data_IF_477760282324
#
_entry.id   IF_477760282324
#
_cell.length_a   1.000
_cell.length_b   1.000
_cell.length_c   1.000
_cell.angle_alpha   90.00
_cell.angle_beta   90.00
_cell.angle_gamma   90.00
#
_symmetry.space_group_name_H-M   'P 1'
#
loop_
_entity.id
_entity.type
_entity.pdbx_description
1 polymer ?
#
# COMPACT_ATOMS: atom_id res chain seq x y z
N UNK A 1 13.11 6.48 3.89
CA UNK A 1 11.95 6.81 4.52
C UNK A 1 11.17 8.21 3.53
N UNK A 2 10.19 7.83 3.22
CA UNK A 2 9.84 8.58 2.33
C UNK A 2 7.98 8.57 3.03
N UNK A 3 6.89 9.37 3.29
CA UNK A 3 5.69 9.49 3.18
C UNK A 3 4.47 8.57 2.70
N UNK A 4 5.07 8.19 1.56
CA UNK A 4 4.50 7.46 0.32
C UNK A 4 4.93 6.20 0.41
N UNK A 5 6.13 6.49 0.01
CA UNK A 5 7.17 4.90 -0.46
C UNK A 5 7.66 4.83 1.05
N UNK A 6 7.91 3.76 1.26
CA UNK A 6 8.29 2.90 2.53
C UNK A 6 8.05 3.66 3.76
N UNK A 7 7.20 4.00 4.36
CA UNK A 7 6.61 4.58 5.63
C UNK A 7 7.14 4.06 6.49
N UNK A 8 7.72 4.73 7.70
CA UNK A 8 7.95 3.71 8.76
C UNK A 8 6.72 2.80 9.91
N UNK A 9 7.26 2.11 10.30
CA UNK A 9 6.66 1.16 11.06
C UNK A 9 6.14 1.37 12.47
N UNK A 10 6.08 2.72 12.86
CA UNK A 10 6.35 3.22 14.28
C UNK A 10 4.53 3.20 14.75
N UNK A 11 4.02 3.23 13.56
CA UNK A 11 2.07 3.29 13.82
C UNK A 11 2.13 1.72 14.58
N UNK A 12 2.42 0.54 13.65
CA UNK A 12 2.49 -0.92 14.23
C UNK A 12 3.44 -1.12 15.68
N UNK A 13 4.10 -0.82 15.67
CA UNK A 13 5.48 -0.95 16.73
C UNK A 13 4.05 -0.21 17.88
N UNK A 14 3.61 0.91 17.80
CA UNK A 14 2.73 1.75 18.58
C UNK A 14 1.51 0.63 19.26
N UNK A 15 0.76 -0.15 17.95
CA UNK A 15 0.06 -0.79 18.26
C UNK A 15 -0.23 -1.78 19.19
N UNK A 16 1.08 -3.00 18.61
CA UNK A 16 1.80 -4.27 19.11
C UNK A 16 2.12 -3.60 20.71
N UNK A 17 2.58 -2.66 21.13
CA UNK A 17 3.44 -2.33 22.67
C UNK A 17 1.86 -1.46 23.22
N UNK A 18 0.52 -2.00 22.89
CA UNK A 18 -0.29 -1.52 23.26
C UNK A 18 -0.64 -2.25 24.65
N UNK A 19 -1.44 -1.68 25.53
CA UNK A 19 -1.75 -2.69 26.66
C UNK A 19 -2.79 -3.99 26.47
N UNK A 20 -3.70 -3.90 25.44
CA UNK A 20 -4.57 -4.40 24.22
C UNK A 20 -4.22 -4.26 22.88
N UNK A 21 -3.48 -5.54 22.27
CA UNK A 21 -3.49 -6.02 21.21
C UNK A 21 -3.83 -7.27 20.82
N UNK A 22 -4.78 -6.87 19.64
CA UNK A 22 -5.33 -8.15 19.26
C UNK A 22 -4.72 -8.77 18.29
N UNK A 23 -3.68 -9.61 17.95
CA UNK A 23 -3.37 -10.52 17.07
C UNK A 23 -3.64 -10.45 15.50
N UNK A 24 -3.77 -9.86 14.58
CA UNK A 24 -4.19 -10.51 13.07
C UNK A 24 -3.30 -10.64 12.16
N UNK A 25 -2.04 -11.22 12.60
CA UNK A 25 -1.37 -11.71 11.40
C UNK A 25 -1.26 -13.16 10.98
N UNK A 26 -2.34 -13.49 11.06
CA UNK A 26 -2.81 -14.71 10.54
C UNK A 26 -3.13 -13.66 8.56
N UNK A 27 -3.43 -12.70 8.83
CA UNK A 27 -3.62 -12.00 7.73
C UNK A 27 -2.60 -12.14 6.82
N UNK A 28 -1.20 -12.17 7.50
CA UNK A 28 -0.20 -11.79 6.64
C UNK A 28 0.22 -14.05 5.77
N UNK A 29 0.01 -14.26 6.79
CA UNK A 29 -0.48 -15.78 5.81
C UNK A 29 -1.22 -15.85 4.44
N UNK A 30 -2.37 -15.60 4.66
CA UNK A 30 -3.27 -15.34 3.66
C UNK A 30 -2.42 -14.28 2.63
N UNK A 31 -1.84 -13.09 2.63
CA UNK A 31 -1.35 -12.00 1.65
C UNK A 31 0.00 -13.14 0.70
N UNK A 32 0.83 -13.37 1.72
CA UNK A 32 1.78 -14.26 1.27
C UNK A 32 1.49 -15.56 0.21
N UNK A 33 0.57 -15.97 1.04
CA UNK A 33 -0.22 -17.76 -0.14
C UNK A 33 -0.24 -16.70 -1.51
N UNK A 34 -0.98 -15.93 -1.50
CA UNK A 34 -1.66 -15.33 -2.55
C UNK A 34 -0.63 -14.11 -3.76
N UNK A 35 0.59 -13.89 -2.89
CA UNK A 35 1.63 -12.59 -3.29
C UNK A 35 1.99 -13.33 -4.96
N UNK A 36 2.25 -12.88 -6.06
CA UNK A 36 3.03 -13.32 -6.99
C UNK A 36 1.64 -14.54 -7.90
N UNK A 37 0.50 -14.06 -7.81
CA UNK A 37 -0.51 -14.91 -8.22
C UNK A 37 -1.98 -14.07 -8.78
N UNK A 38 -2.70 -14.43 -9.35
CA UNK A 38 -3.60 -13.63 -9.87
C UNK A 38 -4.94 -13.26 -9.03
N UNK A 39 -4.86 -13.92 -7.61
CA UNK A 39 -5.06 -13.57 -6.49
C UNK A 39 -4.50 -12.48 -5.35
N UNK A 40 -3.51 -11.60 -5.87
CA UNK A 40 -2.62 -11.03 -5.57
C UNK A 40 -3.40 -9.19 -5.11
N UNK A 41 -4.88 -9.11 -5.97
CA UNK A 41 -5.34 -8.00 -5.76
C UNK A 41 -6.46 -8.36 -4.68
N UNK A 42 -6.32 -7.81 -3.15
CA UNK A 42 -6.90 -8.32 -2.26
C UNK A 42 -7.98 -6.61 -1.91
N UNK A 43 -8.72 -7.28 -1.42
CA UNK A 43 -9.86 -5.73 -0.86
C UNK A 43 -10.44 -6.48 0.51
N UNK A 44 -9.89 -5.60 1.54
CA UNK A 44 -10.63 -5.75 2.98
C UNK A 44 -11.43 -5.03 3.43
N UNK A 45 -12.57 -5.31 3.34
CA UNK A 45 -13.33 -5.01 3.92
C UNK A 45 -14.53 -5.40 5.31
N UNK A 46 -14.06 -4.15 6.20
CA UNK A 46 -14.74 -4.84 7.40
C UNK A 46 -14.99 -3.29 8.04
N UNK A 47 -16.16 -3.17 8.93
CA UNK A 47 -17.11 -2.06 9.84
C UNK A 47 -15.90 -1.26 10.28
N UNK A 48 -16.42 -0.11 10.26
CA UNK A 48 -15.39 0.81 11.01
C UNK A 48 -14.98 0.08 12.65
N UNK A 49 -14.18 0.74 13.41
CA UNK A 49 -13.49 0.30 14.55
C UNK A 49 -12.86 -0.96 14.46
N UNK A 50 -12.96 -1.98 13.22
CA UNK A 50 -12.24 -3.32 13.32
C UNK A 50 -10.74 -3.32 13.14
N UNK A 51 -9.66 -2.21 13.21
CA UNK A 51 -8.83 -2.54 13.15
C UNK A 51 -8.25 -2.42 11.91
N UNK A 52 -8.81 -1.75 10.65
CA UNK A 52 -8.14 -1.88 9.30
C UNK A 52 -7.00 -1.25 9.34
N UNK A 53 -7.06 0.16 9.67
CA UNK A 53 -5.50 0.93 9.72
C UNK A 53 -4.93 0.13 10.44
N UNK A 54 -4.80 -0.44 11.50
CA UNK A 54 -3.68 -0.93 12.17
C UNK A 54 -3.79 -2.61 11.21
N UNK A 55 -4.35 -3.31 10.49
CA UNK A 55 -3.50 -4.31 9.70
C UNK A 55 -3.15 -3.55 8.56
N UNK A 56 -3.16 -1.92 7.57
CA UNK A 56 -2.45 -1.55 7.02
C UNK A 56 -0.99 -1.40 7.19
N UNK A 57 -1.06 -0.58 8.32
CA UNK A 57 0.48 -0.71 9.67
C UNK A 57 1.13 -1.84 9.66
N UNK A 58 0.34 -2.61 9.84
CA UNK A 58 1.08 -4.44 10.28
C UNK A 58 1.66 -4.91 8.84
N UNK A 59 0.56 -4.48 7.49
CA UNK A 59 1.21 -5.05 6.57
C UNK A 59 2.36 -4.30 5.89
N UNK A 60 2.39 -2.83 6.47
CA UNK A 60 3.64 -1.73 6.01
C UNK A 60 4.33 -2.17 6.52
N UNK A 61 4.78 -2.68 7.77
CA UNK A 61 6.12 -2.84 8.86
C UNK A 61 6.00 -4.34 8.28
N UNK A 62 5.38 -5.68 8.13
CA UNK A 62 6.15 -6.56 7.61
C UNK A 62 7.21 -6.49 6.06
N UNK A 63 6.43 -5.88 5.19
CA UNK A 63 6.33 -6.15 3.61
C UNK A 63 7.45 -4.67 3.61
N UNK A 64 7.78 -3.75 4.16
CA UNK A 64 8.81 -2.15 3.76
C UNK A 64 9.94 -2.93 4.26
N UNK A 65 10.83 -2.98 2.90
CA UNK A 65 12.40 -3.51 2.69
C UNK A 65 13.39 -2.22 3.84
N UNK A 66 12.92 -1.20 4.02
CA UNK A 66 13.50 0.34 5.22
C UNK A 66 13.13 0.59 6.46
N UNK A 67 12.26 -0.80 6.35
CA UNK A 67 12.13 -0.83 8.08
C UNK A 67 12.73 -2.44 8.60
N UNK A 68 12.92 -1.99 9.98
CA UNK A 68 13.46 -3.60 10.78
C UNK A 68 12.22 -3.92 11.56
N UNK A 69 11.61 -4.89 11.10
CA UNK A 69 10.06 -4.99 11.89
C UNK A 69 10.49 -6.68 12.25
N UNK A 70 11.46 -7.26 12.38
CA UNK A 70 11.56 -9.11 13.09
C UNK A 70 11.32 -8.99 14.88
N UNK A 71 11.75 -8.02 15.70
CA UNK A 71 11.26 -7.76 16.24
C UNK A 71 10.18 -7.84 17.01
N UNK A 72 8.69 -6.66 16.15
CA UNK A 72 7.65 -6.53 16.33
C UNK A 72 6.89 -7.58 16.26
N UNK A 73 7.14 -8.36 15.44
CA UNK A 73 6.47 -9.52 14.88
C UNK A 73 7.00 -10.96 15.85
N UNK A 74 8.19 -11.10 17.20
CA UNK A 74 8.57 -11.80 17.98
C UNK A 74 7.33 -12.13 18.83
N UNK A 75 6.85 -13.64 18.76
CA UNK A 75 5.91 -13.97 19.49
C UNK A 75 4.29 -13.47 19.03
N UNK A 76 4.47 -13.29 17.89
CA UNK A 76 3.14 -13.16 17.52
C UNK A 76 2.62 -14.08 16.07
N UNK A 77 1.45 -14.65 15.60
CA UNK A 77 1.22 -16.17 15.44
C UNK A 77 2.30 -15.89 13.81
N UNK A 78 2.21 -14.79 13.12
CA UNK A 78 2.97 -14.79 12.10
C UNK A 78 4.56 -15.68 12.33
N UNK A 79 4.86 -15.25 12.89
CA UNK A 79 6.37 -15.34 13.22
C UNK A 79 6.69 -17.65 13.10
N UNK A 80 5.86 -17.95 13.41
CA UNK A 80 5.78 -19.40 13.41
C UNK A 80 5.61 -19.69 11.67
N UNK A 81 5.33 -18.86 10.87
CA UNK A 81 5.24 -19.18 9.53
C UNK A 81 6.06 -19.33 8.22
N UNK A 82 6.25 -21.05 8.24
CA UNK A 82 7.64 -21.00 7.07
C UNK A 82 8.02 -19.99 6.65
N UNK A 83 7.40 -19.02 5.92
CA UNK A 83 7.16 -18.47 4.87
C UNK A 83 7.79 -16.71 5.63
N UNK A 84 7.99 -16.61 6.61
CA UNK A 84 8.24 -15.43 7.63
C UNK A 84 8.71 -14.72 6.70
N UNK A 85 10.07 -15.54 6.79
CA UNK A 85 11.44 -14.71 6.27
C UNK A 85 11.50 -14.29 5.17
N UNK A 86 11.09 -15.23 4.18
CA UNK A 86 11.12 -14.92 2.91
C UNK A 86 10.37 -14.13 2.66
N UNK A 87 9.18 -13.27 3.23
CA UNK A 87 8.75 -12.17 2.52
C UNK A 87 8.59 -10.91 3.47
N UNK A 88 9.99 -10.96 4.61
CA UNK A 88 9.82 -9.92 5.72
C UNK A 88 11.19 -8.88 5.32
N UNK A 89 10.26 -7.46 4.98
CA UNK A 89 11.09 -6.62 4.99
C UNK A 89 11.86 -6.77 3.58
N UNK A 90 10.96 -7.25 2.26
CA UNK A 90 11.65 -7.48 1.26
C UNK A 90 10.86 -6.65 0.23
N UNK A 91 10.41 -5.56 0.81
CA UNK A 91 9.72 -5.10 -0.90
C UNK A 91 9.68 -2.98 -0.53
N UNK A 92 9.58 -3.00 -1.95
CA UNK A 92 8.84 -1.22 -1.79
C UNK A 92 7.60 -1.44 -1.60
N UNK A 93 7.46 -0.88 -0.44
CA UNK A 93 5.89 -0.52 -0.32
C UNK A 93 5.24 0.97 -0.20
N UNK A 94 4.34 1.33 -1.39
CA UNK A 94 3.80 2.58 -1.57
C UNK A 94 2.22 2.17 -0.70
N UNK A 95 2.10 3.23 0.12
CA UNK A 95 1.35 3.68 1.57
C UNK A 95 0.86 4.75 1.53
N UNK A 96 -0.48 5.03 0.76
CA UNK A 96 -1.15 5.91 1.18
C UNK A 96 -3.28 5.79 1.84
N UNK A 97 -3.68 7.15 2.61
CA UNK A 97 -5.02 6.75 3.23
C UNK A 97 -5.50 8.11 2.28
N UNK A 98 -6.50 7.25 1.42
CA UNK A 98 -7.12 8.26 0.45
C UNK A 98 -7.81 9.35 0.95
N UNK A 99 -8.38 9.11 1.98
CA UNK A 99 -9.13 10.63 3.02
C UNK A 99 -8.63 11.29 3.55
N UNK A 100 -7.28 10.77 4.02
CA UNK A 100 -6.04 12.21 4.16
C UNK A 100 -5.12 12.99 2.61
N UNK A 101 -4.98 11.93 1.55
CA UNK A 101 -5.16 13.04 0.04
C UNK A 101 -6.34 13.63 -0.01
N UNK A 102 -7.10 13.40 0.05
CA UNK A 102 -8.49 14.48 -0.42
C UNK A 102 -8.27 15.52 0.88
N UNK A 103 -8.13 15.63 1.56
CA UNK A 103 -7.68 16.46 2.76
C UNK A 103 -6.85 17.52 2.51
N UNK A 104 -5.35 17.00 2.04
CA UNK A 104 -4.64 17.86 1.46
C UNK A 104 -4.63 18.17 0.06
N UNK A 105 -5.64 17.88 -0.82
CA UNK A 105 -5.70 18.10 -1.85
C UNK A 105 -6.24 19.24 -1.93
N UNK A 106 -6.34 20.86 -2.47
CA UNK A 106 -6.93 21.71 -2.71
C UNK A 106 -8.77 21.57 -3.25
N UNK A 107 -9.13 20.27 -3.95
CA UNK A 107 -9.76 20.28 -4.45
C UNK A 107 -9.90 18.57 -4.56
N UNK A 108 -11.16 17.94 -4.56
CA UNK A 108 -11.67 16.69 -4.56
C UNK A 108 -10.94 15.75 -5.96
N UNK A 109 -11.16 17.01 -6.94
CA UNK A 109 -10.48 16.41 -8.08
C UNK A 109 -8.99 16.23 -8.57
N UNK A 110 -8.24 16.99 -7.80
CA UNK A 110 -6.80 17.27 -7.93
C UNK A 110 -6.31 16.09 -6.63
N UNK A 111 -7.26 15.05 -6.31
CA UNK A 111 -6.39 13.66 -5.37
C UNK A 111 -5.43 13.31 -6.24
N UNK A 112 -6.25 12.97 -7.11
CA UNK A 112 -5.03 11.76 -8.18
C UNK A 112 -3.81 12.62 -8.58
N UNK A 113 -4.14 13.78 -8.41
CA UNK A 113 -3.03 14.72 -9.20
C UNK A 113 -2.05 14.27 -8.11
N UNK A 114 -2.69 14.91 -7.04
CA UNK A 114 -1.91 15.14 -5.49
C UNK A 114 -0.90 13.70 -5.54
N UNK A 115 -1.78 13.15 -5.06
CA UNK A 115 -1.23 11.30 -4.98
C UNK A 115 -0.39 10.86 -6.21
N UNK A 116 -0.32 11.01 -7.24
CA UNK A 116 0.48 10.71 -8.45
C UNK A 116 2.02 11.92 -8.21
N UNK A 117 1.95 13.05 -8.04
CA UNK A 117 3.14 13.79 -7.88
C UNK A 117 3.75 13.48 -6.58
N UNK A 118 3.07 13.25 -5.72
CA UNK A 118 3.66 12.85 -4.43
C UNK A 118 4.55 11.61 -4.66
N UNK A 119 3.96 10.28 -4.89
CA UNK A 119 4.66 9.23 -5.09
C UNK A 119 5.67 9.54 -6.23
N UNK A 120 5.45 9.80 -7.12
CA UNK A 120 6.47 9.86 -8.21
C UNK A 120 7.93 10.79 -7.91
N UNK A 121 7.13 11.99 -6.89
CA UNK A 121 8.60 12.73 -6.23
C UNK A 121 9.59 11.78 -4.83
N UNK A 122 8.86 10.71 -4.73
CA UNK A 122 9.91 9.69 -3.82
C UNK A 122 10.42 8.73 -4.51
N UNK A 123 10.07 8.52 -5.34
CA UNK A 123 10.08 6.91 -6.62
C UNK A 123 11.17 8.01 -7.10
N UNK A 124 11.16 9.21 -7.67
CA UNK A 124 12.56 9.73 -8.70
C UNK A 124 14.00 9.65 -7.40
N UNK A 125 13.36 10.00 -6.06
CA UNK A 125 14.39 10.42 -5.23
C UNK A 125 15.63 8.85 -5.07
N UNK A 126 14.25 8.17 -4.25
CA UNK A 126 14.80 6.38 -4.36
C UNK A 126 15.07 6.09 -5.54
N UNK A 127 15.42 6.54 -6.83
CA UNK A 127 15.76 5.49 -8.19
C UNK A 127 16.28 6.67 -8.97
N UNK A 128 17.02 7.74 -8.16
CA UNK A 128 17.14 8.86 -9.15
C UNK A 128 18.33 8.46 -10.99
N UNK A 129 18.66 7.31 -10.62
CA UNK A 129 19.54 6.77 -11.35
C UNK A 129 18.85 5.66 -12.58
N UNK A 130 17.47 5.02 -12.55
CA UNK A 130 16.70 4.38 -13.39
C UNK A 130 15.29 5.34 -13.64
N UNK A 131 14.60 6.29 -12.99
CA UNK A 131 13.94 7.22 -13.45
C UNK A 131 14.12 8.93 -14.42
N UNK A 132 13.97 9.19 -15.02
CA UNK A 132 13.56 10.07 -15.84
C UNK A 132 12.61 11.05 -15.86
N UNK A 133 12.63 12.22 -16.26
CA UNK A 133 12.08 13.80 -16.00
C UNK A 133 10.77 13.25 -16.86
N UNK A 134 10.88 12.33 -17.73
CA UNK A 134 9.37 11.93 -19.08
C UNK A 134 8.65 10.77 -18.06
N UNK A 135 8.65 10.71 -16.88
CA UNK A 135 7.80 9.73 -16.33
C UNK A 135 6.78 10.12 -16.07
N UNK A 136 5.36 10.34 -16.05
CA UNK A 136 4.29 10.84 -15.40
C UNK A 136 3.70 10.35 -14.37
N UNK A 137 3.65 9.13 -15.08
CA UNK A 137 2.27 8.14 -14.10
C UNK A 137 3.08 7.26 -13.36
N UNK A 138 2.45 6.66 -12.06
CA UNK A 138 2.98 5.56 -10.99
C UNK A 138 3.19 4.31 -11.83
N UNK A 139 1.96 3.72 -12.71
CA UNK A 139 2.24 2.60 -13.17
C UNK A 139 3.88 3.01 -14.47
N UNK A 140 3.88 4.00 -14.97
CA UNK A 140 5.41 4.07 -15.83
C UNK A 140 6.45 3.65 -15.44
N UNK A 141 6.79 4.95 -13.51
CA UNK A 141 7.57 4.32 -12.50
C UNK A 141 7.81 2.83 -12.42
N UNK A 142 6.88 2.19 -12.03
CA UNK A 142 7.19 1.13 -11.52
C UNK A 142 7.50 -0.10 -12.69
N UNK A 143 6.99 -0.05 -13.67
CA UNK A 143 7.75 -0.57 -14.82
C UNK A 143 9.10 -0.33 -15.07
N UNK A 144 9.53 0.81 -15.20
CA UNK A 144 10.80 1.56 -15.22
C UNK A 144 11.68 0.87 -14.28
N UNK A 145 11.38 0.93 -12.80
CA UNK A 145 12.09 0.33 -11.53
C UNK A 145 12.38 -1.30 -11.99
N UNK A 146 11.17 -2.17 -11.65
CA UNK A 146 10.94 -3.26 -12.39
C UNK A 146 11.75 -4.04 -13.34
N UNK A 147 12.15 -2.92 -14.52
CA UNK A 147 12.67 -3.45 -15.53
C UNK A 147 14.18 -3.59 -15.72
N UNK A 148 14.68 -2.06 -14.49
CA UNK A 148 16.41 -2.04 -14.62
C UNK A 148 16.35 -2.82 -12.89
N UNK A 149 15.83 -3.08 -12.17
CA UNK A 149 16.09 -3.48 -10.79
C UNK A 149 15.59 -4.63 -10.60
N UNK A 150 14.94 -5.01 -11.18
CA UNK A 150 13.55 -6.25 -10.46
C UNK A 150 13.13 -6.06 -9.50
N UNK A 151 12.92 -5.00 -8.69
CA UNK A 151 12.71 -4.58 -7.35
C UNK A 151 10.67 -4.33 -8.07
N UNK A 152 10.34 -5.22 -6.73
CA UNK A 152 8.80 -5.65 -6.81
C UNK A 152 8.01 -4.80 -5.55
N UNK A 153 7.02 -4.39 -5.96
CA UNK A 153 6.21 -3.47 -5.06
C UNK A 153 4.99 -4.12 -4.41
N UNK A 154 4.97 -3.48 -3.06
CA UNK A 154 3.55 -3.63 -2.49
C UNK A 154 2.57 -2.32 -2.36
N UNK A 155 0.96 -2.68 -3.04
CA UNK A 155 0.30 -1.19 -3.14
C UNK A 155 -0.11 -1.92 -1.63
N UNK A 156 -0.54 -0.96 -1.02
CA UNK A 156 -1.46 -0.47 0.48
C UNK A 156 -2.33 1.07 -0.06
N UNK A 157 -3.81 0.66 -0.02
CA UNK A 157 -4.41 2.03 0.02
C UNK A 157 -5.49 1.65 0.71
N UNK A 158 -5.11 2.45 2.21
CA UNK A 158 -6.59 2.86 3.06
C UNK A 158 -7.56 3.26 3.11
N UNK A 159 -8.55 3.34 3.41
CA UNK A 159 -9.94 4.16 3.48
C UNK A 159 -10.17 4.54 1.43
N UNK A 160 -9.56 3.61 0.87
CA UNK A 160 -9.78 3.46 -0.77
C UNK A 160 -11.13 4.42 -1.52
N UNK A 161 -12.41 3.90 -0.25
CA UNK A 161 -13.48 4.51 -0.65
C UNK A 161 -14.09 5.81 -0.42
N UNK A 162 -13.05 6.61 0.27
CA UNK A 162 -13.41 7.59 0.73
C UNK A 162 -13.78 8.64 -0.33
N UNK A 163 -13.16 8.46 -1.65
CA UNK A 163 -13.46 9.54 -3.09
C UNK A 163 -14.92 9.28 -3.16
N UNK A 164 -15.61 7.95 -3.33
CA UNK A 164 -17.30 7.61 -3.36
C UNK A 164 -17.89 8.28 -2.19
N UNK A 165 -17.45 8.68 -0.91
CA UNK A 165 -18.28 8.68 0.02
C UNK A 165 -18.07 10.60 0.20
N UNK A 166 -17.28 11.17 -0.13
CA UNK A 166 -17.01 12.61 0.02
C UNK A 166 -17.52 13.30 -1.05
N UNK A 167 -17.40 12.63 -2.55
CA UNK A 167 -18.49 12.79 -3.52
C UNK A 167 -19.21 12.01 -4.28
N UNK A 168 -20.38 11.61 -3.78
CA UNK A 168 -21.67 10.61 -4.20
C UNK A 168 -22.12 10.76 -5.73
N UNK A 169 -22.00 11.83 -5.89
CA UNK A 169 -22.70 12.83 -7.03
C UNK A 169 -21.69 12.79 -8.52
N UNK A 170 -20.11 12.90 -8.13
CA UNK A 170 -19.18 12.46 -8.88
C UNK A 170 -18.88 11.61 -9.97
N UNK A 171 -19.21 10.96 -10.48
CA UNK A 171 -19.42 9.26 -11.34
C UNK A 171 -17.89 9.44 -12.27
N UNK A 172 -17.72 10.41 -13.32
CA UNK A 172 -17.00 10.62 -13.59
C UNK A 172 -15.24 10.82 -13.18
N UNK A 173 -15.35 11.43 -11.80
CA UNK A 173 -14.48 11.16 -10.56
C UNK A 173 -13.98 9.66 -10.28
N UNK A 174 -15.15 9.03 -9.99
CA UNK A 174 -14.50 7.87 -9.67
C UNK A 174 -14.28 6.64 -10.35
N UNK A 175 -14.58 7.19 -12.16
CA UNK A 175 -14.01 6.18 -12.47
C UNK A 175 -12.34 6.68 -13.41
N UNK A 176 -12.18 7.57 -12.98
CA UNK A 176 -10.60 8.26 -13.03
C UNK A 176 -9.75 7.44 -11.86
N UNK A 177 -10.58 7.22 -10.50
CA UNK A 177 -10.08 6.88 -9.25
C UNK A 177 -10.22 5.35 -9.59
N UNK A 178 -10.81 4.71 -9.83
CA UNK A 178 -10.82 3.05 -10.41
C UNK A 178 -9.49 2.87 -10.98
N UNK A 179 -9.44 3.79 -12.03
CA UNK A 179 -8.79 3.59 -13.17
C UNK A 179 -6.99 3.93 -12.74
N UNK A 180 -7.34 5.38 -11.80
CA UNK A 180 -5.69 4.88 -11.16
C UNK A 180 -5.49 4.20 -10.27
N UNK A 181 -6.55 3.22 -9.72
CA UNK A 181 -5.69 2.07 -8.85
C UNK A 181 -5.36 1.43 -9.28
N UNK A 182 -6.44 0.54 -10.42
CA UNK A 182 -6.32 -0.37 -11.35
C UNK A 182 -5.53 -0.33 -11.94
N UNK A 183 -4.74 0.71 -12.93
CA UNK A 183 -3.71 0.75 -13.65
C UNK A 183 -2.63 0.78 -12.75
N UNK A 184 -2.14 1.31 -11.62
CA UNK A 184 -1.14 1.57 -10.74
C UNK A 184 -0.94 0.33 -10.43
N UNK A 185 -1.89 -0.86 -10.50
CA UNK A 185 -2.00 -2.26 -9.57
C UNK A 185 -1.75 -2.89 -11.35
N UNK A 186 -2.35 -2.61 -12.56
CA UNK A 186 -2.39 -3.31 -13.69
C UNK A 186 -0.85 -3.15 -14.42
N UNK A 187 0.47 -2.75 -13.71
CA UNK A 187 1.42 -2.48 -14.96
C UNK A 187 1.74 -3.57 -15.92
N UNK A 188 1.71 -3.39 -17.10
CA UNK A 188 1.47 -4.41 -17.89
C UNK A 188 2.40 -5.54 -18.58
N UNK A 189 3.49 -5.88 -16.93
CA UNK A 189 4.26 -6.97 -16.81
C UNK A 189 3.40 -7.76 -15.39
N UNK A 190 2.97 -8.58 -15.85
CA UNK A 190 2.74 -9.60 -14.77
C UNK A 190 3.87 -10.15 -13.65
N UNK A 191 4.93 -9.20 -13.85
CA UNK A 191 5.92 -9.81 -12.78
C UNK A 191 6.48 -8.46 -12.10
N UNK A 192 5.50 -6.98 -12.50
CA UNK A 192 6.69 -5.85 -11.09
C UNK A 192 5.37 -6.06 -10.01
N UNK A 193 3.81 -6.08 -10.23
CA UNK A 193 3.37 -5.76 -8.85
C UNK A 193 3.06 -7.16 -8.22
N UNK A 194 3.38 -7.00 -6.63
CA UNK A 194 3.30 -8.49 -5.93
C UNK A 194 2.06 -8.62 -5.18
N UNK A 195 1.30 -7.46 -5.19
CA UNK A 195 -0.02 -7.62 -4.10
C UNK A 195 -0.10 -5.58 -4.52
N UNK A 196 -1.55 -6.18 -4.17
CA UNK A 196 -2.20 -4.65 -3.88
C UNK A 196 -3.46 -4.89 -3.10
N UNK A 197 -3.40 -4.39 -2.25
CA UNK A 197 -4.04 -4.06 -0.66
C UNK A 197 -4.92 -2.95 -0.56
N UNK A 198 -6.37 -3.27 -0.86
CA UNK A 198 -7.32 -1.98 -0.37
C UNK A 198 -8.20 -2.42 0.70
N UNK A 199 -8.29 -1.46 2.04
CA UNK A 199 -8.70 -1.70 2.71
C UNK A 199 -9.85 -0.33 2.78
N UNK A 200 -11.40 -1.32 2.49
CA UNK A 200 -12.23 -1.08 2.84
C UNK A 200 -13.52 -0.47 3.65
N UNK A 201 -14.19 0.16 4.37
CA UNK A 201 -14.84 0.71 5.02
C UNK A 201 -16.45 0.64 4.71
N UNK A 202 -17.34 -0.31 4.83
CA UNK A 202 -18.79 -0.85 4.93
C UNK A 202 -19.81 0.46 5.02
N UNK A 203 -20.00 1.54 4.89
CA UNK A 203 -20.72 2.13 5.35
C UNK A 203 -22.27 1.90 5.06
N UNK A 204 -23.03 1.23 5.66
CA UNK A 204 -24.74 0.40 5.77
C UNK A 204 -25.30 2.38 5.92
#
# INVERSE_FOLDING_TARGET
MGMFLNPSNVAFQKAVNSKIYVDKTGLLEYTNSVVNTQQAFICNSRPRRFGKSMAADMLLAYYSKNNDSRELFAGLEIHGSADFEKYLNKYDVIYFDAQECIDYAQNIEDTIAYITKCVLAELREAYKDVLTSYCNTVAQALGYINAATRNKFVIIIDEWDAMFRVAPEKRELHEKYITFCVVSSKVRVQEDLWLLLTLQVFCR
#
